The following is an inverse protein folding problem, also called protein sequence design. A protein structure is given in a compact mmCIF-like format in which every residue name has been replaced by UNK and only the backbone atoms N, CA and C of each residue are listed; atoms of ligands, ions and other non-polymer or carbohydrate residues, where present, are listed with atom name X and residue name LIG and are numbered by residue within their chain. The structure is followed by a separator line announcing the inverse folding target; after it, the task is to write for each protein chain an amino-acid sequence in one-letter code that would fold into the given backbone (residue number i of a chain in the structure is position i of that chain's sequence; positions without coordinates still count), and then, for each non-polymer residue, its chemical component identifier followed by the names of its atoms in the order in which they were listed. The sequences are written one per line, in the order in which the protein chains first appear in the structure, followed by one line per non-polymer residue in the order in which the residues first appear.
data_IF_170033992027
#
_entry.id   IF_170033992027
#
_cell.length_a   1.000
_cell.length_b   1.000
_cell.length_c   1.000
_cell.angle_alpha   90.00
_cell.angle_beta   90.00
_cell.angle_gamma   90.00
#
_symmetry.space_group_name_H-M   'P 1'
#
loop_
_entity.id
_entity.type
_entity.pdbx_description
1 polymer ?
#
# COMPACT_ATOMS: atom_id res chain seq x y z
N UNK A 1 58.69 -5.54 31.23
CA UNK A 1 58.23 -4.69 30.67
C UNK A 1 57.35 -4.70 29.02
N UNK A 2 56.21 -4.43 29.08
CA UNK A 2 54.79 -4.98 28.39
C UNK A 2 54.94 -5.38 26.85
N UNK A 3 54.86 -6.31 26.59
CA UNK A 3 53.83 -6.46 24.63
C UNK A 3 52.46 -6.55 24.89
N UNK A 4 52.09 -5.55 24.57
CA UNK A 4 50.08 -4.98 24.44
C UNK A 4 50.01 -4.73 23.04
N UNK A 5 49.58 -6.32 22.87
CA UNK A 5 49.43 -6.56 21.28
C UNK A 5 47.20 -6.65 21.22
N UNK A 6 46.71 -5.60 20.65
CA UNK A 6 45.73 -5.71 19.93
C UNK A 6 44.50 -6.48 20.57
N UNK A 7 44.02 -6.12 21.30
CA UNK A 7 42.28 -6.17 21.76
C UNK A 7 40.92 -5.22 20.79
N UNK A 8 41.13 -6.06 19.41
CA UNK A 8 40.46 -5.72 18.46
C UNK A 8 38.53 -5.84 19.10
N UNK A 9 38.31 -4.84 19.22
CA UNK A 9 36.94 -4.37 19.81
C UNK A 9 35.97 -5.15 18.54
N UNK A 10 35.29 -6.42 19.25
CA UNK A 10 34.01 -6.55 18.52
C UNK A 10 32.79 -6.00 18.62
N UNK A 11 32.43 -5.18 17.18
CA UNK A 11 31.74 -4.63 17.29
C UNK A 11 30.45 -5.60 16.50
N UNK A 12 29.53 -5.95 17.24
CA UNK A 12 28.81 -7.01 17.25
C UNK A 12 27.60 -6.13 16.75
N UNK A 13 27.08 -5.74 14.97
CA UNK A 13 26.14 -5.17 14.58
C UNK A 13 24.56 -5.54 14.36
N UNK A 14 23.55 -4.85 14.82
CA UNK A 14 22.31 -5.75 14.27
C UNK A 14 21.74 -5.69 13.58
N UNK A 15 21.11 -6.54 12.52
CA UNK A 15 20.51 -6.48 11.67
C UNK A 15 19.09 -6.75 11.24
N UNK A 16 18.16 -6.71 10.68
CA UNK A 16 16.65 -7.07 10.42
C UNK A 16 16.67 -7.83 9.06
N UNK A 17 15.94 -8.99 9.42
CA UNK A 17 15.97 -9.79 8.09
C UNK A 17 14.72 -9.37 6.68
N UNK A 18 15.09 -8.66 6.07
CA UNK A 18 13.84 -8.09 4.93
C UNK A 18 13.24 -9.18 4.25
N UNK A 19 13.70 -10.14 3.84
CA UNK A 19 13.12 -11.47 3.53
C UNK A 19 13.40 -12.85 3.94
N UNK A 20 12.56 -13.81 3.75
CA UNK A 20 12.87 -15.08 4.61
C UNK A 20 13.95 -15.95 4.17
N UNK A 21 15.41 -16.19 4.61
CA UNK A 21 15.97 -17.53 4.02
C UNK A 21 15.56 -18.27 4.49
N UNK A 22 15.52 -19.86 4.11
CA UNK A 22 15.29 -21.31 4.50
C UNK A 22 16.95 -21.43 4.30
N UNK A 23 17.49 -21.96 4.99
CA UNK A 23 19.09 -22.59 5.40
C UNK A 23 19.29 -23.80 4.75
N UNK A 24 19.89 -24.09 3.33
CA UNK A 24 20.07 -24.85 2.63
C UNK A 24 20.96 -26.30 3.12
N UNK A 25 21.66 -25.97 3.97
CA UNK A 25 22.57 -26.87 4.51
C UNK A 25 22.94 -26.23 6.21
N UNK A 26 23.85 -27.14 7.19
CA UNK A 26 23.73 -27.11 8.35
C UNK A 26 24.56 -25.98 9.29
N UNK A 27 25.47 -25.38 7.98
CA UNK A 27 26.26 -24.20 8.31
C UNK A 27 25.53 -22.87 8.41
N UNK A 28 24.17 -22.90 7.83
CA UNK A 28 23.85 -21.81 7.21
C UNK A 28 22.43 -21.52 8.51
N UNK A 29 21.95 -20.12 8.47
CA UNK A 29 21.15 -19.84 9.75
C UNK A 29 19.70 -19.45 9.30
N UNK A 30 18.51 -20.13 9.53
CA UNK A 30 17.09 -19.74 8.80
C UNK A 30 16.57 -18.73 9.48
N UNK A 31 15.80 -17.82 8.52
CA UNK A 31 15.03 -16.40 9.54
C UNK A 31 14.51 -16.16 8.69
N UNK A 32 13.33 -15.46 8.95
CA UNK A 32 12.35 -15.35 9.01
C UNK A 32 11.77 -13.51 8.40
N UNK A 33 11.55 -13.18 7.66
CA UNK A 33 11.19 -11.43 7.40
C UNK A 33 10.76 -10.56 9.01
N UNK A 34 11.67 -9.61 9.75
CA UNK A 34 11.02 -8.89 10.91
C UNK A 34 12.26 -9.89 12.03
N UNK A 35 12.42 -10.45 11.36
CA UNK A 35 13.98 -11.29 12.61
C UNK A 35 15.14 -10.22 12.91
N UNK A 36 15.69 -10.31 13.81
CA UNK A 36 16.77 -9.23 14.67
C UNK A 36 17.90 -10.69 14.49
N UNK A 37 18.71 -10.51 13.40
CA UNK A 37 19.51 -11.04 13.70
C UNK A 37 21.10 -10.23 13.73
N UNK A 38 22.05 -10.62 14.74
CA UNK A 38 23.15 -9.85 15.09
C UNK A 38 24.49 -10.82 14.22
N UNK A 39 24.90 -9.69 13.66
CA UNK A 39 26.20 -9.99 12.66
C UNK A 39 27.46 -9.65 13.20
N UNK A 40 27.96 -11.17 13.56
CA UNK A 40 29.57 -10.92 14.08
C UNK A 40 30.42 -11.19 13.38
N UNK A 41 30.60 -11.36 12.29
CA UNK A 41 31.60 -11.54 10.85
C UNK A 41 31.02 -11.43 9.73
N UNK A 42 31.68 -10.18 9.15
CA UNK A 42 31.22 -10.32 7.38
C UNK A 42 32.46 -11.01 6.38
N UNK A 43 31.94 -11.85 6.69
CA UNK A 43 33.24 -13.15 5.91
C UNK A 43 33.74 -12.99 4.27
N UNK A 44 32.56 -12.74 3.91
CA UNK A 44 32.62 -12.14 2.15
C UNK A 44 31.32 -11.21 2.19
N UNK A 45 31.00 -10.39 0.77
CA UNK A 45 30.77 -9.55 0.40
C UNK A 45 28.80 -9.62 0.42
N UNK A 46 28.72 -11.57 0.27
CA UNK A 46 27.45 -11.98 -0.08
C UNK A 46 27.40 -12.61 1.46
N UNK A 47 27.85 -13.20 1.99
CA UNK A 47 27.55 -14.16 3.01
C UNK A 47 28.19 -13.80 4.33
N UNK A 48 27.17 -13.18 5.42
CA UNK A 48 28.24 -12.94 6.80
C UNK A 48 27.81 -14.22 8.06
N UNK A 49 28.48 -14.35 8.97
CA UNK A 49 28.41 -15.36 10.17
C UNK A 49 27.83 -14.56 11.07
N UNK A 50 26.25 -15.20 11.65
CA UNK A 50 25.41 -14.34 12.60
C UNK A 50 24.52 -15.08 13.26
N UNK A 51 23.77 -14.91 14.15
CA UNK A 51 23.41 -15.54 15.76
C UNK A 51 21.84 -14.99 15.54
N UNK A 52 20.96 -15.41 15.53
CA UNK A 52 19.63 -15.80 16.12
C UNK A 52 19.15 -16.48 17.10
N UNK A 53 18.38 -15.67 17.77
CA UNK A 53 18.28 -16.70 19.33
C UNK A 53 19.33 -18.01 19.87
N UNK A 54 20.21 -17.76 19.72
CA UNK A 54 21.46 -18.39 20.08
C UNK A 54 21.72 -19.60 19.19
N UNK A 55 21.11 -19.60 17.90
CA UNK A 55 21.65 -20.24 16.44
C UNK A 55 22.58 -19.43 15.84
N UNK A 56 23.81 -20.31 15.77
CA UNK A 56 24.96 -19.63 14.65
C UNK A 56 24.75 -20.17 13.28
N UNK A 57 24.49 -19.47 12.22
CA UNK A 57 25.13 -19.84 10.55
C UNK A 57 25.10 -18.84 10.00
N UNK A 58 26.29 -19.05 8.54
CA UNK A 58 25.79 -18.41 7.34
C UNK A 58 24.76 -17.60 6.79
N UNK A 59 24.69 -16.29 6.56
CA UNK A 59 23.11 -15.49 6.22
C UNK A 59 24.22 -14.83 5.26
N UNK A 60 22.69 -14.67 3.54
CA UNK A 60 23.10 -13.67 2.74
C UNK A 60 22.85 -12.03 3.07
N UNK A 61 24.31 -11.40 3.02
CA UNK A 61 24.26 -10.02 3.58
C UNK A 61 22.79 -9.28 2.59
N UNK A 62 22.36 -9.57 1.45
CA UNK A 62 21.26 -8.58 0.45
C UNK A 62 20.15 -9.30 1.09
N UNK A 63 19.41 -10.40 1.94
CA UNK A 63 18.38 -10.33 2.85
C UNK A 63 18.35 -9.61 4.26
N UNK A 64 19.50 -8.95 4.26
CA UNK A 64 20.07 -8.30 5.58
C UNK A 64 19.39 -6.99 5.93
N UNK A 65 18.98 -6.03 6.80
CA UNK A 65 19.24 -4.36 6.23
C UNK A 65 20.01 -4.20 7.96
N UNK A 66 20.89 -3.34 8.03
CA UNK A 66 20.92 -2.91 9.29
C UNK A 66 19.69 -2.26 10.26
N UNK A 67 19.59 -2.63 11.51
CA UNK A 67 18.65 -2.50 12.31
C UNK A 67 19.04 -0.91 12.76
N UNK A 68 17.37 -0.25 12.73
CA UNK A 68 17.06 1.06 12.86
C UNK A 68 18.34 1.16 14.26
N UNK A 69 19.86 2.07 14.30
CA UNK A 69 20.55 2.39 15.11
C UNK A 69 19.59 3.89 15.55
N UNK A 70 19.75 4.17 16.81
CA UNK A 70 18.86 5.87 17.66
C UNK A 70 19.45 6.84 16.69
N UNK A 71 18.16 7.11 15.89
CA UNK A 71 18.57 8.26 14.85
C UNK A 71 18.22 7.41 13.36
N UNK A 72 17.58 6.75 12.95
CA UNK A 72 17.45 5.88 11.92
C UNK A 72 16.03 5.78 12.13
N UNK A 73 15.10 7.15 11.28
CA UNK A 73 13.64 7.08 11.47
C UNK A 73 13.14 5.97 10.49
N UNK A 74 12.24 4.98 10.98
CA UNK A 74 11.82 3.55 10.51
C UNK A 74 10.55 4.25 9.25
N UNK A 75 9.94 5.86 10.11
CA UNK A 75 8.54 5.99 9.22
C UNK A 75 9.20 7.29 8.08
N UNK A 76 10.77 7.67 8.19
CA UNK A 76 11.34 8.72 7.39
C UNK A 76 10.47 9.84 7.34
N UNK A 77 10.00 10.58 8.67
CA UNK A 77 9.26 11.75 8.72
C UNK A 77 9.38 13.17 8.10
N UNK A 78 10.92 13.32 8.19
CA UNK A 78 11.32 14.74 7.42
C UNK A 78 11.25 14.25 6.01
N UNK A 79 11.42 13.27 5.38
CA UNK A 79 11.66 13.51 3.77
C UNK A 79 9.79 13.44 3.33
N UNK A 80 9.54 12.55 4.64
CA UNK A 80 7.50 12.21 3.91
C UNK A 80 7.07 13.72 3.87
N UNK A 81 7.46 14.22 5.14
CA UNK A 81 6.62 15.53 5.35
C UNK A 81 7.19 16.65 4.26
N UNK A 82 8.57 16.61 3.51
CA UNK A 82 8.41 17.72 3.20
C UNK A 82 7.99 17.62 2.26
N UNK A 83 7.95 16.18 1.14
CA UNK A 83 7.65 15.89 0.20
C UNK A 83 5.92 16.39 -0.13
N UNK A 84 5.15 16.06 1.23
CA UNK A 84 3.52 16.01 1.41
C UNK A 84 3.58 17.86 1.27
N UNK A 85 4.53 18.60 1.80
CA UNK A 85 4.69 19.97 1.43
C UNK A 85 4.54 20.54 0.05
N UNK A 86 5.38 19.68 -0.66
CA UNK A 86 5.71 19.95 -2.44
C UNK A 86 4.04 19.18 -2.70
N UNK A 87 3.29 17.97 -2.73
CA UNK A 87 2.40 17.43 -3.35
C UNK A 87 1.43 18.16 -2.51
N UNK A 88 0.99 18.60 -1.69
CA UNK A 88 0.11 19.31 -1.15
C UNK A 88 -0.49 20.87 -1.94
N UNK A 89 -0.37 21.34 -3.02
CA UNK A 89 -0.67 21.99 -4.27
C UNK A 89 -1.09 21.01 -5.07
N UNK A 90 -0.40 19.89 -5.32
CA UNK A 90 -1.49 18.97 -6.41
C UNK A 90 -2.42 18.37 -5.98
N UNK A 91 -2.84 18.25 -4.44
CA UNK A 91 -3.71 17.74 -4.03
C UNK A 91 -5.38 19.03 -3.92
N UNK A 92 -4.62 19.90 -4.14
CA UNK A 92 -5.96 21.03 -4.12
C UNK A 92 -6.86 20.83 -5.33
N UNK A 93 -5.59 21.04 -6.74
CA UNK A 93 -5.95 20.39 -8.00
C UNK A 93 -6.77 19.55 -8.54
N UNK A 94 -6.44 18.05 -7.37
CA UNK A 94 -7.77 17.17 -7.78
C UNK A 94 -8.74 16.97 -7.19
N UNK A 95 -9.79 17.90 -8.60
CA UNK A 95 -11.42 18.29 -8.14
C UNK A 95 -12.08 17.30 -7.83
N UNK A 96 -12.19 15.45 -8.40
CA UNK A 96 -12.69 15.26 -7.74
C UNK A 96 -12.95 14.52 -6.23
N UNK A 97 -11.84 14.34 -5.82
CA UNK A 97 -11.42 14.28 -4.03
C UNK A 97 -12.20 15.71 -3.77
N UNK A 98 -11.40 16.66 -3.74
CA UNK A 98 -12.01 17.88 -3.08
C UNK A 98 -13.34 18.37 -3.09
N UNK A 99 -13.80 18.06 -4.18
CA UNK A 99 -15.68 18.46 -4.50
C UNK A 99 -15.88 16.94 -3.84
N UNK A 100 -15.85 15.69 -3.55
CA UNK A 100 -16.61 14.88 -2.65
C UNK A 100 -16.73 15.29 -1.44
N UNK A 101 -14.79 15.81 -0.88
CA UNK A 101 -15.01 15.96 0.47
C UNK A 101 -16.06 17.23 0.93
N UNK A 102 -16.03 18.18 0.04
CA UNK A 102 -17.10 19.56 0.19
C UNK A 102 -18.81 18.89 0.16
N UNK A 103 -18.71 18.10 -0.63
CA UNK A 103 -20.43 17.47 -0.56
C UNK A 103 -20.65 16.70 0.87
N UNK A 104 -19.70 16.01 1.20
CA UNK A 104 -19.87 15.52 2.37
C UNK A 104 -20.02 16.14 3.64
N UNK A 105 -19.26 17.44 3.83
CA UNK A 105 -19.66 18.45 4.33
C UNK A 105 -20.38 19.48 4.72
N UNK A 106 -20.82 19.97 3.07
CA UNK A 106 -22.37 20.53 3.23
C UNK A 106 -23.39 19.52 3.58
N UNK A 107 -23.24 18.32 3.08
CA UNK A 107 -24.68 17.77 2.58
C UNK A 107 -25.07 17.16 4.48
N UNK A 108 -23.94 17.22 5.04
CA UNK A 108 -23.75 16.87 6.93
C UNK A 108 -23.83 18.20 7.69
N UNK A 109 -23.61 19.39 6.91
CA UNK A 109 -23.82 20.83 7.84
C UNK A 109 -24.68 20.97 8.91
N UNK A 110 -26.06 20.55 8.75
CA UNK A 110 -27.11 20.80 10.27
C UNK A 110 -26.57 19.56 11.62
N UNK A 111 -25.61 18.66 10.85
CA UNK A 111 -25.07 17.54 12.00
C UNK A 111 -23.51 18.53 12.81
N UNK A 112 -23.02 18.73 11.85
CA UNK A 112 -21.69 19.50 12.23
C UNK A 112 -22.16 21.05 12.89
N UNK A 113 -23.04 21.48 12.86
CA UNK A 113 -23.34 22.71 13.87
C UNK A 113 -23.27 22.28 14.83
N UNK A 114 -22.46 23.26 15.91
CA UNK A 114 -21.71 22.97 17.20
C UNK A 114 -20.93 21.97 17.79
N UNK A 115 -20.62 21.10 16.37
CA UNK A 115 -19.74 19.95 17.14
C UNK A 115 -18.22 20.33 16.70
N UNK A 116 -17.49 19.61 17.82
CA UNK A 116 -15.77 19.97 17.40
C UNK A 116 -15.14 19.07 16.52
N UNK A 117 -14.95 19.40 15.32
CA UNK A 117 -14.05 19.04 14.32
C UNK A 117 -12.39 18.24 14.14
N UNK A 118 -11.88 17.50 13.95
CA UNK A 118 -10.49 17.33 13.72
C UNK A 118 -10.27 16.65 12.61
N UNK A 119 -8.96 17.80 11.47
CA UNK A 119 -8.92 17.57 10.43
C UNK A 119 -7.53 17.45 10.30
N UNK A 120 -7.02 15.87 10.50
CA UNK A 120 -6.18 15.25 10.37
C UNK A 120 -5.16 15.05 9.47
N UNK A 121 -3.95 15.60 9.07
CA UNK A 121 -3.62 15.68 7.75
C UNK A 121 -3.89 17.09 7.00
N UNK A 122 -4.08 17.59 7.86
CA UNK A 122 -4.79 19.40 7.19
C UNK A 122 -4.42 19.88 5.65
N UNK A 123 -2.96 19.75 5.69
CA UNK A 123 -2.13 20.16 4.74
C UNK A 123 -2.20 21.21 4.38
N UNK A 124 -2.76 22.22 2.87
CA UNK A 124 -3.25 22.90 2.94
C UNK A 124 -4.29 23.72 3.60
N UNK A 125 -5.81 22.80 3.85
CA UNK A 125 -6.60 23.22 5.31
C UNK A 125 -7.67 23.76 4.01
N UNK A 126 -8.06 22.69 3.17
CA UNK A 126 -8.99 22.97 2.17
C UNK A 126 -10.14 22.61 2.88
N UNK A 127 -9.98 21.23 3.90
CA UNK A 127 -11.60 20.36 4.17
C UNK A 127 -11.64 21.49 5.31
N UNK A 128 -10.78 21.60 6.41
CA UNK A 128 -11.00 22.68 7.28
C UNK A 128 -11.96 24.22 7.10
N UNK A 129 -11.31 24.79 5.95
CA UNK A 129 -12.18 25.84 5.09
C UNK A 129 -13.16 25.69 5.25
N UNK A 130 -13.82 24.21 4.39
CA UNK A 130 -15.14 23.92 4.43
C UNK A 130 -16.28 23.79 5.84
N UNK A 131 -15.38 22.80 6.98
CA UNK A 131 -15.64 22.75 7.95
C UNK A 131 -15.97 24.13 9.01
N UNK A 132 -15.27 25.52 8.73
CA UNK A 132 -14.96 26.45 9.44
C UNK A 132 -16.15 27.07 9.31
N UNK A 133 -16.86 26.91 8.15
CA UNK A 133 -18.06 27.69 7.51
C UNK A 133 -19.12 27.01 8.41
N UNK A 134 -19.28 26.01 8.81
CA UNK A 134 -20.24 25.62 9.19
C UNK A 134 -20.48 24.82 10.55
N UNK A 135 -18.86 24.46 11.75
CA UNK A 135 -18.83 23.88 12.69
C UNK A 135 -18.72 24.90 13.93
N UNK A 136 -18.79 24.39 14.89
CA UNK A 136 -18.46 24.95 16.45
C UNK A 136 -17.27 25.51 16.88
N UNK A 137 -16.69 24.48 16.50
CA UNK A 137 -15.16 24.34 16.71
C UNK A 137 -14.15 23.66 16.12
N UNK A 138 -13.19 23.98 15.25
CA UNK A 138 -12.17 23.26 14.21
C UNK A 138 -10.81 22.93 14.98
N UNK A 139 -10.35 21.80 14.82
CA UNK A 139 -8.94 21.65 14.76
C UNK A 139 -8.38 21.23 14.11
N UNK A 140 -7.09 21.67 13.74
CA UNK A 140 -6.11 21.32 12.21
C UNK A 140 -4.92 20.87 12.91
N UNK A 141 -4.56 19.73 12.33
CA UNK A 141 -3.32 19.11 12.50
C UNK A 141 -2.85 18.40 11.16
N UNK A 142 -1.22 18.61 11.04
CA UNK A 142 -0.88 18.02 10.10
C UNK A 142 -0.24 16.82 10.57
N UNK A 143 0.15 16.38 12.16
CA UNK A 143 0.94 15.54 12.26
C UNK A 143 0.24 15.30 13.40
N UNK A 144 0.81 13.85 14.25
CA UNK A 144 -0.03 13.18 15.18
C UNK A 144 1.13 13.03 16.22
N UNK A 145 2.10 12.71 16.29
CA UNK A 145 2.99 11.87 16.91
C UNK A 145 3.20 13.22 18.27
N UNK A 146 3.05 12.68 19.28
CA UNK A 146 3.20 13.54 20.16
C UNK A 146 2.80 14.62 21.09
N UNK A 147 1.43 15.05 20.51
CA UNK A 147 0.39 15.95 20.67
C UNK A 147 -0.77 15.35 21.55
N UNK A 148 -1.06 16.19 22.72
CA UNK A 148 -2.32 15.81 23.48
C UNK A 148 -3.43 16.94 23.04
N UNK A 149 -4.29 16.70 22.29
CA UNK A 149 -5.79 17.39 22.71
C UNK A 149 -6.67 17.82 23.77
N UNK A 150 -6.87 18.85 23.90
CA UNK A 150 -7.08 19.42 25.26
C UNK A 150 -8.64 18.54 25.56
N UNK A 151 -9.45 18.23 24.35
CA UNK A 151 -10.95 17.61 24.77
C UNK A 151 -10.59 17.05 23.29
N UNK A 152 -11.37 15.45 23.49
CA UNK A 152 -11.69 15.01 22.72
C UNK A 152 -12.46 15.19 21.70
N UNK A 153 -13.27 15.03 20.15
CA UNK A 153 -13.58 15.51 19.23
C UNK A 153 -14.49 14.59 18.63
N UNK A 154 -15.63 15.03 18.48
CA UNK A 154 -16.98 14.54 17.59
C UNK A 154 -17.08 14.24 16.56
N UNK A 155 -16.27 14.96 15.35
CA UNK A 155 -16.02 14.40 14.23
C UNK A 155 -14.47 14.09 14.01
N UNK A 156 -13.98 13.04 13.02
CA UNK A 156 -12.33 13.08 12.55
C UNK A 156 -12.54 12.94 10.93
N UNK A 157 -12.23 14.05 10.44
CA UNK A 157 -12.05 13.87 9.18
C UNK A 157 -10.51 13.89 8.43
N UNK A 158 -10.64 13.20 7.06
CA UNK A 158 -8.92 12.79 7.03
C UNK A 158 -8.58 12.58 6.21
N UNK A 159 -7.79 13.26 4.79
CA UNK A 159 -7.36 12.76 3.77
C UNK A 159 -6.74 12.06 3.43
N UNK A 160 -6.64 10.76 4.12
CA UNK A 160 -5.17 9.84 4.42
C UNK A 160 -5.23 8.44 3.12
N UNK A 161 -6.16 8.38 1.94
CA UNK A 161 -6.60 7.22 1.08
C UNK A 161 -4.94 7.57 0.83
N UNK A 162 -4.22 6.45 0.34
CA UNK A 162 -2.44 6.43 0.05
C UNK A 162 -1.66 6.72 1.63
N UNK A 163 -2.12 6.50 2.49
CA UNK A 163 -1.39 6.83 3.90
C UNK A 163 -1.97 6.00 4.89
N UNK A 164 -2.05 4.72 5.31
CA UNK A 164 -2.43 3.86 5.90
C UNK A 164 -2.38 3.98 7.30
N UNK A 165 -0.96 5.01 7.66
CA UNK A 165 -0.31 5.20 8.96
C UNK A 165 -1.19 6.21 10.02
N UNK A 166 -1.74 7.20 9.14
CA UNK A 166 -2.78 8.39 10.06
C UNK A 166 -3.51 8.02 10.65
N UNK A 167 -4.79 7.32 10.37
CA UNK A 167 -5.96 6.92 10.75
C UNK A 167 -5.90 6.40 12.09
N UNK A 168 -4.77 5.76 12.48
CA UNK A 168 -4.57 5.05 13.88
C UNK A 168 -4.34 5.92 15.35
N UNK A 169 -3.64 7.29 15.34
CA UNK A 169 -3.98 8.38 15.87
C UNK A 169 -5.57 9.32 16.84
N UNK A 170 -5.67 9.33 14.99
CA UNK A 170 -7.10 10.34 14.97
C UNK A 170 -7.95 9.52 15.51
N UNK A 171 -8.14 8.50 15.46
CA UNK A 171 -9.26 7.59 16.50
C UNK A 171 -9.14 7.70 18.00
N UNK A 172 -7.87 8.19 18.74
CA UNK A 172 -7.82 7.94 19.90
C UNK A 172 -8.28 9.46 20.53
N UNK A 173 -8.68 10.17 19.92
CA UNK A 173 -9.15 11.57 20.30
C UNK A 173 -10.66 11.52 19.71
N UNK A 174 -11.16 10.59 18.91
CA UNK A 174 -12.69 10.75 19.21
C UNK A 174 -13.42 10.13 19.62
N UNK A 175 -14.53 11.02 20.36
CA UNK A 175 -15.68 10.77 21.41
C UNK A 175 -16.29 9.49 20.62
N UNK A 176 -16.85 8.60 22.16
CA UNK A 176 -17.35 7.19 21.70
C UNK A 176 -19.00 7.46 21.11
N UNK A 177 -18.92 6.93 19.87
CA UNK A 177 -20.48 6.77 18.90
C UNK A 177 -20.15 8.83 18.03
N UNK A 178 -18.75 8.83 18.11
CA UNK A 178 -18.39 10.14 17.01
C UNK A 178 -17.98 9.69 15.77
N UNK A 179 -18.38 10.81 14.85
CA UNK A 179 -18.43 10.39 13.22
C UNK A 179 -17.15 10.13 12.52
N UNK A 180 -16.76 9.50 11.35
CA UNK A 180 -15.34 9.01 10.55
C UNK A 180 -15.47 9.49 9.22
N UNK A 181 -14.70 10.23 8.59
CA UNK A 181 -15.29 10.73 7.13
C UNK A 181 -13.43 10.43 6.76
N UNK A 182 -13.07 8.98 5.81
CA UNK A 182 -14.36 8.20 5.56
C UNK A 182 -14.27 7.68 6.58
N UNK A 183 -15.63 6.79 6.40
CA UNK A 183 -16.35 6.07 7.16
C UNK A 183 -15.90 4.30 6.86
N UNK A 184 -15.26 4.23 5.94
CA UNK A 184 -14.77 2.49 5.54
C UNK A 184 -14.36 3.10 4.16
N UNK A 185 -13.18 2.22 4.44
CA UNK A 185 -12.74 2.19 2.81
C UNK A 185 -12.42 0.47 2.25
N UNK A 186 -12.58 0.42 0.82
CA UNK A 186 -12.33 -0.84 0.46
C UNK A 186 -11.56 -0.67 -0.60
N UNK A 187 -10.59 -2.10 -0.92
CA UNK A 187 -10.23 -2.35 -2.15
C UNK A 187 -10.14 -3.16 -2.96
N UNK A 188 -10.79 -2.24 -4.47
CA UNK A 188 -10.90 -3.30 -5.59
C UNK A 188 -10.65 -3.99 -5.88
N UNK A 189 -10.37 -4.79 -7.02
CA UNK A 189 -9.40 -5.34 -7.83
C UNK A 189 -9.68 -6.14 -8.90
N UNK A 190 -8.97 -6.29 -10.09
CA UNK A 190 -9.64 -6.87 -10.87
C UNK A 190 -8.82 -7.63 -11.83
N UNK A 191 -8.90 -8.47 -12.59
CA UNK A 191 -7.93 -9.17 -13.71
C UNK A 191 -7.72 -8.46 -14.95
N UNK A 192 -6.75 -7.54 -15.54
CA UNK A 192 -7.09 -7.03 -16.41
C UNK A 192 -6.09 -7.30 -17.56
N UNK A 193 -6.01 -7.10 -19.25
CA UNK A 193 -5.09 -7.13 -20.01
C UNK A 193 -4.20 -6.00 -20.00
N UNK A 194 -2.97 -6.03 -20.26
CA UNK A 194 -2.16 -5.27 -19.91
C UNK A 194 -0.86 -5.20 -20.96
N UNK A 195 -1.58 -5.47 -22.12
CA UNK A 195 -0.77 -5.96 -23.47
C UNK A 195 0.11 -4.38 -23.77
N UNK A 196 -0.53 -3.42 -24.23
CA UNK A 196 0.59 -2.21 -24.41
C UNK A 196 1.59 -1.90 -22.85
N UNK A 197 1.60 -2.24 -21.89
CA UNK A 197 2.93 -2.10 -21.04
C UNK A 197 4.07 -3.62 -21.30
N UNK A 198 3.23 -4.54 -21.62
CA UNK A 198 3.87 -5.80 -22.22
C UNK A 198 4.47 -5.66 -23.38
N UNK A 199 4.01 -5.41 -24.83
CA UNK A 199 4.95 -4.87 -25.75
C UNK A 199 5.38 -3.48 -25.48
N UNK A 200 5.41 -2.08 -25.07
CA UNK A 200 6.70 -1.43 -25.01
C UNK A 200 7.71 -1.97 -23.86
N UNK A 201 7.73 -2.61 -23.16
CA UNK A 201 9.30 -3.44 -22.21
C UNK A 201 9.41 -4.80 -22.08
N UNK A 202 8.84 -5.76 -22.67
CA UNK A 202 8.70 -6.95 -22.59
C UNK A 202 9.12 -7.35 -24.37
N UNK A 203 7.84 -7.25 -24.97
CA UNK A 203 7.90 -7.79 -26.41
C UNK A 203 8.66 -6.68 -27.35
N UNK A 204 9.17 -5.79 -27.02
CA UNK A 204 9.85 -4.80 -27.89
C UNK A 204 11.78 -5.63 -27.38
N UNK A 205 11.61 -6.45 -27.03
CA UNK A 205 12.88 -7.15 -26.82
C UNK A 205 13.00 -8.47 -27.79
N UNK A 206 11.69 -8.97 -28.23
CA UNK A 206 12.08 -9.86 -29.52
C UNK A 206 12.08 -9.98 -30.71
N UNK A 207 12.11 -8.60 -31.14
CA UNK A 207 12.58 -8.19 -32.02
C UNK A 207 13.05 -6.74 -33.18
N UNK A 208 14.25 -6.63 -32.14
CA UNK A 208 14.50 -4.98 -32.02
C UNK A 208 15.75 -5.20 -33.12
N UNK A 209 15.48 -4.44 -34.28
CA UNK A 209 15.97 -4.24 -35.68
C UNK A 209 16.58 -5.50 -36.23
N UNK A 210 15.16 -6.39 -36.56
CA UNK A 210 15.90 -7.59 -36.62
C UNK A 210 16.68 -8.75 -35.91
N UNK A 211 16.15 -8.16 -34.77
CA UNK A 211 17.24 -9.37 -33.72
C UNK A 211 16.54 -9.56 -32.23
N UNK A 212 17.21 -10.98 -32.44
CA UNK A 212 16.12 -11.66 -31.23
C UNK A 212 16.83 -11.24 -30.21
N UNK A 213 16.61 -10.33 -29.00
CA UNK A 213 16.66 -10.28 -27.61
C UNK A 213 15.87 -10.79 -26.41
N UNK A 214 15.15 -11.67 -27.13
CA UNK A 214 14.23 -12.49 -25.85
C UNK A 214 15.09 -13.19 -24.51
N UNK A 215 16.56 -13.47 -24.85
CA UNK A 215 17.27 -13.73 -23.29
C UNK A 215 17.19 -12.58 -22.62
N UNK A 216 17.11 -11.14 -22.72
CA UNK A 216 16.55 -10.35 -21.78
C UNK A 216 15.18 -10.44 -21.41
N UNK A 217 14.38 -11.01 -21.45
CA UNK A 217 12.98 -11.10 -20.58
C UNK A 217 13.04 -11.00 -19.66
N UNK A 218 13.76 -11.92 -18.68
CA UNK A 218 13.65 -12.54 -17.37
C UNK A 218 14.29 -11.17 -16.73
N UNK A 219 15.03 -10.21 -17.28
CA UNK A 219 15.67 -9.28 -16.35
C UNK A 219 14.58 -8.65 -16.89
N UNK A 220 14.10 -7.77 -18.04
CA UNK A 220 13.39 -6.70 -18.04
C UNK A 220 12.00 -6.95 -17.32
N UNK A 221 11.42 -8.11 -17.39
CA UNK A 221 10.36 -8.29 -16.40
C UNK A 221 10.34 -8.31 -14.53
N UNK A 222 11.47 -8.21 -14.44
CA UNK A 222 12.05 -7.96 -13.12
C UNK A 222 12.45 -6.58 -12.88
N UNK A 223 12.94 -6.30 -13.92
CA UNK A 223 13.35 -4.46 -13.33
C UNK A 223 12.04 -3.90 -13.45
N UNK A 224 10.85 -3.92 -14.64
CA UNK A 224 9.65 -3.33 -15.09
C UNK A 224 8.91 -3.21 -14.25
N UNK A 225 8.76 -4.66 -13.91
CA UNK A 225 7.36 -5.18 -12.99
C UNK A 225 7.79 -5.79 -11.65
N UNK A 226 8.74 -5.77 -11.08
CA UNK A 226 9.14 -6.54 -9.92
C UNK A 226 8.39 -5.46 -8.77
N UNK A 227 8.14 -4.02 -8.75
CA UNK A 227 6.97 -3.13 -8.15
C UNK A 227 6.19 -2.80 -9.35
N UNK A 228 5.04 -2.32 -8.26
CA UNK A 228 3.71 -2.68 -9.32
C UNK A 228 3.68 -0.63 -9.81
N UNK A 229 2.79 -0.72 -10.82
CA UNK A 229 2.74 0.82 -11.83
C UNK A 229 1.84 1.23 -10.92
N UNK A 230 1.82 2.49 -10.14
CA UNK A 230 1.12 3.66 -9.17
C UNK A 230 0.05 4.23 -10.53
N UNK A 231 1.20 4.54 -11.30
CA UNK A 231 -0.09 5.53 -12.58
C UNK A 231 -0.24 4.93 -13.67
N UNK A 232 -1.07 3.84 -13.32
CA UNK A 232 -1.67 3.12 -14.61
C UNK A 232 -2.99 3.50 -14.94
N UNK A 233 -3.61 3.71 -15.88
CA UNK A 233 -4.71 3.86 -16.48
C UNK A 233 -5.23 2.74 -16.92
N UNK A 234 -6.54 2.28 -16.28
CA UNK A 234 -6.97 1.13 -16.50
C UNK A 234 -8.21 1.82 -17.53
N UNK A 235 -8.49 0.68 -18.72
CA UNK A 235 -9.91 1.30 -19.21
C UNK A 235 -10.70 0.52 -18.61
N UNK A 236 -11.78 0.63 -19.08
CA UNK A 236 -13.16 -0.25 -18.39
C UNK A 236 -13.43 -1.58 -19.15
N UNK A 237 -13.11 -1.05 -20.56
CA UNK A 237 -12.89 -2.48 -21.76
C UNK A 237 -11.63 -3.45 -21.20
N UNK A 238 -10.58 -3.32 -20.88
CA UNK A 238 -9.76 -4.10 -20.27
C UNK A 238 -9.91 -4.97 -18.66
N UNK A 239 -11.17 -4.59 -18.39
CA UNK A 239 -11.59 -5.23 -17.08
C UNK A 239 -12.38 -6.64 -17.65
N UNK A 240 -12.18 -7.96 -16.72
CA UNK A 240 -12.48 -9.12 -17.34
C UNK A 240 -13.87 -9.35 -16.21
N UNK A 241 -13.65 -8.67 -15.00
CA UNK A 241 -14.80 -9.12 -13.68
C UNK A 241 -14.43 -8.32 -12.54
N UNK A 242 -14.92 -7.37 -12.09
CA UNK A 242 -14.61 -6.66 -11.27
C UNK A 242 -14.89 -7.41 -9.35
N UNK A 243 -14.70 -6.96 -9.01
CA UNK A 243 -14.93 -7.55 -7.50
C UNK A 243 -14.15 -6.55 -6.23
N UNK A 244 -14.99 -5.97 -5.47
CA UNK A 244 -14.90 -5.35 -4.09
C UNK A 244 -14.48 -6.04 -3.14
N UNK A 245 -13.07 -5.86 -2.51
CA UNK A 245 -12.84 -6.29 -1.07
C UNK A 245 -13.18 -5.58 -0.36
N UNK A 246 -14.05 -5.53 0.37
CA UNK A 246 -14.36 -5.00 1.46
C UNK A 246 -13.61 -4.86 2.62
N UNK A 247 -13.39 -4.18 3.02
CA UNK A 247 -11.74 -4.56 3.93
C UNK A 247 -12.56 -3.56 4.99
N UNK A 248 -13.12 -4.53 5.79
CA UNK A 248 -13.60 -3.81 7.15
C UNK A 248 -12.31 -3.16 7.81
N UNK A 249 -12.07 -2.06 7.91
CA UNK A 249 -10.79 -1.67 9.18
C UNK A 249 -11.33 -1.29 10.45
N UNK A 250 -10.95 -2.77 11.07
CA UNK A 250 -11.13 -3.33 12.43
C UNK A 250 -10.08 -2.64 13.47
N UNK A 251 -8.74 -3.34 13.44
CA UNK A 251 -7.81 -3.02 14.40
C UNK A 251 -6.56 -2.68 13.42
N UNK A 252 -5.40 -2.29 14.17
CA UNK A 252 -4.11 -1.77 13.87
C UNK A 252 -3.24 -2.76 13.93
N UNK A 253 -3.33 -3.71 14.36
CA UNK A 253 -2.64 -5.25 14.05
C UNK A 253 -3.35 -5.78 12.96
N UNK A 254 -4.17 -5.81 12.41
CA UNK A 254 -4.71 -6.24 11.20
C UNK A 254 -4.31 -5.40 10.09
N UNK A 255 -3.74 -4.40 10.37
CA UNK A 255 -2.94 -4.14 9.55
C UNK A 255 -1.46 -4.57 9.19
N UNK A 256 -1.01 -5.17 9.83
CA UNK A 256 0.06 -5.86 9.54
C UNK A 256 0.11 -6.80 8.55
N UNK A 257 -0.83 -7.90 8.39
CA UNK A 257 -1.15 -8.58 7.31
C UNK A 257 -2.16 -8.83 7.12
N UNK A 258 -2.60 -8.04 5.35
CA UNK A 258 -4.07 -8.20 5.27
C UNK A 258 -4.41 -9.55 4.53
N UNK A 259 -5.10 -10.31 4.14
CA UNK A 259 -5.49 -11.32 3.34
C UNK A 259 -6.72 -11.47 2.76
N UNK A 260 -6.76 -11.16 1.63
CA UNK A 260 -8.12 -11.47 1.25
C UNK A 260 -7.80 -12.44 0.41
N UNK A 261 -9.71 -13.28 -0.05
CA UNK A 261 -9.30 -14.55 -1.05
C UNK A 261 -10.26 -14.07 -2.77
N UNK A 262 -10.28 -14.52 -3.28
CA UNK A 262 -11.17 -13.64 -4.53
C UNK A 262 -11.46 -14.91 -5.60
N UNK A 263 -12.52 -14.81 -6.23
CA UNK A 263 -13.20 -15.56 -7.54
C UNK A 263 -13.59 -14.82 -8.49
N UNK A 264 -12.73 -14.63 -9.97
CA UNK A 264 -13.45 -13.78 -10.46
C UNK A 264 -13.59 -14.90 -11.49
N UNK A 265 -15.05 -14.79 -12.05
CA UNK A 265 -16.35 -15.65 -13.18
C UNK A 265 -15.31 -14.79 -14.40
N UNK A 266 -15.07 -15.59 -15.48
CA UNK A 266 -14.67 -14.82 -16.53
C UNK A 266 -16.03 -15.46 -17.66
N UNK A 267 -16.39 -13.71 -17.74
CA UNK A 267 -17.53 -13.71 -18.91
C UNK A 267 -17.14 -13.27 -20.48
N UNK A 268 -15.87 -12.86 -20.65
CA UNK A 268 -15.13 -13.03 -21.79
C UNK A 268 -13.81 -13.63 -22.22
N UNK A 269 -13.37 -14.65 -22.65
CA UNK A 269 -12.05 -15.02 -23.06
C UNK A 269 -10.50 -14.02 -23.55
N UNK A 270 -9.96 -14.06 -22.76
CA UNK A 270 -8.70 -13.44 -22.60
C UNK A 270 -7.70 -13.41 -22.12
N UNK A 271 -6.21 -12.71 -22.12
CA UNK A 271 -5.08 -13.20 -21.65
C UNK A 271 -4.77 -11.89 -20.37
N UNK A 272 -5.65 -11.99 -18.88
CA UNK A 272 -4.99 -11.19 -18.00
C UNK A 272 -3.42 -11.60 -17.85
N UNK A 273 -2.90 -10.51 -18.04
CA UNK A 273 -1.37 -10.39 -18.14
C UNK A 273 -1.15 -9.32 -16.53
N UNK A 274 -1.74 -9.07 -15.72
CA UNK A 274 -2.01 -7.82 -14.30
C UNK A 274 -3.49 -8.22 -13.44
N UNK A 275 -3.55 -7.90 -12.24
CA UNK A 275 -4.57 -7.51 -11.71
C UNK A 275 -4.09 -5.92 -11.55
N UNK A 276 -5.19 -5.56 -11.75
CA UNK A 276 -5.41 -3.91 -11.11
C UNK A 276 -6.17 -3.73 -10.17
N UNK A 277 -5.55 -2.89 -9.44
CA UNK A 277 -6.41 -2.30 -7.74
C UNK A 277 -6.43 -1.01 -7.47
N UNK A 278 -7.92 -0.63 -7.06
CA UNK A 278 -7.99 0.58 -6.68
C UNK A 278 -8.55 0.71 -5.24
N UNK A 279 -8.91 2.36 -4.26
CA UNK A 279 -9.73 2.29 -3.31
C UNK A 279 -11.12 3.27 -3.73
N UNK A 280 -11.48 2.48 -2.74
CA UNK A 280 -13.15 3.12 -2.66
C UNK A 280 -13.18 3.60 -1.39
N UNK A 281 -13.82 4.74 -0.72
CA UNK A 281 -13.40 5.62 0.13
C UNK A 281 -14.83 5.47 -0.04
N UNK A 282 -16.09 4.95 1.21
CA UNK A 282 -17.19 5.15 1.73
C UNK A 282 -17.67 6.43 3.12
N UNK A 283 -18.44 7.43 2.53
CA UNK A 283 -18.66 8.27 3.50
C UNK A 283 -20.23 8.14 4.00
N UNK A 284 -20.76 7.73 5.33
CA UNK A 284 -21.99 7.76 6.00
C UNK A 284 -22.41 9.14 6.41
N UNK A 285 -23.64 8.87 5.56
CA UNK A 285 -24.45 10.47 6.25
C UNK A 285 -25.61 10.23 6.91
N UNK A 286 -25.40 10.80 8.17
CA UNK A 286 -26.79 11.00 8.84
C UNK A 286 -28.05 11.39 8.36
N UNK A 287 -28.96 10.68 7.39
CA UNK A 287 -30.08 11.03 7.25
C UNK A 287 -30.26 11.14 5.17
N UNK A 288 -29.08 10.89 4.95
CA UNK A 288 -29.15 10.85 3.51
C UNK A 288 -28.04 9.60 2.38
N UNK A 289 -28.33 9.93 1.39
CA UNK A 289 -27.17 8.84 0.57
C UNK A 289 -26.22 8.56 0.47
N UNK A 290 -25.22 7.36 0.97
CA UNK A 290 -24.21 7.52 1.11
C UNK A 290 -22.77 7.94 0.29
N UNK A 291 -22.22 8.86 0.55
CA UNK A 291 -21.25 9.65 -0.64
C UNK A 291 -19.80 8.33 -0.42
N UNK A 292 -19.74 8.29 -2.14
CA UNK A 292 -18.19 7.22 -2.54
C UNK A 292 -17.02 7.44 -3.32
N UNK A 293 -16.26 8.21 -2.86
CA UNK A 293 -14.74 8.13 -3.56
C UNK A 293 -14.30 6.99 -4.15
N UNK A 294 -14.10 6.90 -5.76
CA UNK A 294 -13.87 6.00 -6.18
C UNK A 294 -12.35 6.48 -7.05
N UNK A 295 -11.09 5.37 -6.92
CA UNK A 295 -9.96 5.84 -7.83
C UNK A 295 -10.12 4.60 -8.57
N UNK A 296 -11.14 3.84 -9.08
CA UNK A 296 -11.12 2.74 -10.44
C UNK A 296 -11.72 3.46 -11.42
N UNK A 297 -11.44 2.49 -12.24
CA UNK A 297 -11.90 2.65 -13.94
C UNK A 297 -12.93 3.55 -14.46
N UNK A 298 -14.07 2.66 -13.71
CA UNK A 298 -15.73 3.30 -13.87
C UNK A 298 -16.01 4.64 -12.96
N UNK A 299 -15.11 5.21 -12.68
CA UNK A 299 -15.32 6.50 -11.49
C UNK A 299 -15.80 7.06 -12.79
N UNK A 300 -16.99 7.85 -12.66
CA UNK A 300 -17.81 9.03 -13.88
C UNK A 300 -17.50 9.81 -13.36
N UNK A 301 -15.82 10.67 -13.00
CA UNK A 301 -15.51 11.78 -12.63
C UNK A 301 -16.03 12.47 -13.42
N UNK A 302 -16.95 13.44 -14.13
CA UNK A 302 -17.76 14.91 -14.72
C UNK A 302 -16.50 15.97 -14.80
N UNK A 303 -15.23 15.44 -15.14
CA UNK A 303 -14.60 16.67 -15.86
C UNK A 303 -13.07 16.29 -16.55
N UNK A 304 -12.68 16.60 -17.86
CA UNK A 304 -11.65 16.02 -18.43
C UNK A 304 -10.38 16.26 -18.23
N UNK A 305 -10.16 17.24 -16.81
CA UNK A 305 -8.44 17.68 -16.57
C UNK A 305 -7.75 17.04 -15.69
N UNK A 306 -8.67 16.13 -14.67
CA UNK A 306 -7.83 15.89 -13.77
C UNK A 306 -8.10 14.45 -12.70
N UNK A 307 -8.36 13.43 -13.90
CA UNK A 307 -9.17 11.95 -13.08
C UNK A 307 -8.42 11.64 -12.35
N UNK A 308 -8.95 10.81 -11.13
CA UNK A 308 -8.39 9.93 -10.29
C UNK A 308 -8.57 8.72 -10.82
N UNK A 309 -8.13 8.33 -11.73
CA UNK A 309 -8.19 6.75 -12.39
C UNK A 309 -7.07 5.82 -12.52
N UNK A 310 -6.11 6.54 -11.56
CA UNK A 310 -5.03 5.87 -11.42
C UNK A 310 -5.02 4.13 -10.30
N UNK A 311 -4.76 3.40 -10.91
CA UNK A 311 -4.92 1.99 -10.48
C UNK A 311 -3.36 1.80 -10.23
N UNK A 312 -3.30 0.61 -9.26
CA UNK A 312 -2.13 -0.32 -8.91
C UNK A 312 -2.27 -1.41 -10.15
N UNK A 313 -1.22 -1.18 -11.10
CA UNK A 313 -0.85 -2.59 -11.59
C UNK A 313 0.22 -3.39 -11.19
N UNK A 314 -0.49 -4.60 -10.93
CA UNK A 314 0.63 -5.38 -10.51
C UNK A 314 0.47 -7.06 -11.22
N UNK A 315 1.67 -6.97 -12.39
CA UNK A 315 1.96 -7.95 -13.22
C UNK A 315 2.31 -9.31 -12.36
N UNK A 316 1.43 -10.62 -13.15
CA UNK A 316 1.68 -11.81 -13.06
C UNK A 316 2.30 -12.45 -13.70
N UNK A 317 3.03 -13.08 -12.76
CA UNK A 317 4.29 -13.80 -13.06
C UNK A 317 4.61 -14.56 -14.37
N UNK A 318 3.24 -14.82 -14.67
CA UNK A 318 3.11 -15.91 -15.48
C UNK A 318 1.75 -15.59 -15.98
N UNK A 319 1.61 -15.23 -17.32
CA UNK A 319 0.34 -14.80 -18.09
C UNK A 319 -0.64 -16.25 -18.14
N UNK A 320 -2.23 -16.18 -17.31
CA UNK A 320 -3.11 -16.95 -17.42
C UNK A 320 -4.07 -16.75 -18.94
N UNK A 321 -4.33 -17.41 -19.80
CA UNK A 321 -4.73 -17.54 -20.30
C UNK A 321 -6.31 -18.35 -20.14
N UNK A 322 -7.72 -17.25 -20.19
CA UNK A 322 -8.98 -17.93 -19.64
C UNK A 322 -9.48 -17.86 -20.96
N UNK A 323 -10.83 -18.83 -20.53
CA UNK A 323 -12.04 -18.93 -21.84
C UNK A 323 -13.33 -18.39 -20.65
N UNK A 324 -14.63 -18.42 -21.83
CA UNK A 324 -15.87 -18.10 -20.94
C UNK A 324 -16.22 -19.24 -20.18
N UNK A 325 -16.79 -18.80 -19.33
CA UNK A 325 -17.19 -19.66 -17.87
C UNK A 325 -16.13 -20.52 -16.77
N UNK A 326 -14.69 -19.91 -17.64
CA UNK A 326 -13.27 -19.92 -15.93
C UNK A 326 -13.95 -19.28 -14.97
N UNK A 327 -13.10 -19.82 -14.09
CA UNK A 327 -12.82 -18.81 -12.61
C UNK A 327 -11.20 -18.67 -12.46
N UNK A 328 -10.97 -17.05 -12.78
CA UNK A 328 -9.61 -16.88 -12.05
C UNK A 328 -9.65 -16.72 -10.21
N UNK A 329 -9.24 -18.24 -9.71
CA UNK A 329 -9.17 -18.03 -8.07
C UNK A 329 -8.33 -17.44 -7.40
N UNK A 330 -7.97 -16.88 -6.09
CA UNK A 330 -6.77 -16.47 -5.86
C UNK A 330 -6.74 -15.59 -4.57
N UNK A 331 -5.67 -15.69 -3.82
CA UNK A 331 -5.71 -14.52 -2.70
C UNK A 331 -4.63 -13.59 -2.96
N UNK A 332 -5.11 -12.46 -2.63
CA UNK A 332 -4.09 -11.13 -2.02
C UNK A 332 -3.75 -11.01 -1.12
N UNK A 333 -2.50 -11.33 -0.69
CA UNK A 333 -2.08 -10.46 0.83
C UNK A 333 -1.26 -9.03 1.07
N UNK A 334 -1.43 -8.08 1.61
CA UNK A 334 -0.62 -7.07 1.77
C UNK A 334 0.18 -7.15 3.54
N UNK A 335 1.42 -7.01 3.31
CA UNK A 335 2.14 -7.45 4.34
C UNK A 335 2.82 -5.85 4.75
N UNK A 336 3.22 -5.41 5.85
CA UNK A 336 3.60 -3.72 6.43
C UNK A 336 4.61 -4.29 6.32
N UNK A 337 6.00 -3.70 5.98
CA UNK A 337 7.27 -4.03 6.06
C UNK A 337 7.93 -3.51 7.52
N UNK A 338 8.30 -4.78 8.27
CA UNK A 338 9.18 -4.32 9.62
C UNK A 338 9.87 -3.23 9.88
N UNK A 339 10.67 -2.79 8.80
CA UNK A 339 11.87 -1.84 9.29
C UNK A 339 10.92 -0.52 8.96
N UNK A 340 10.24 -0.20 7.44
CA UNK A 340 9.88 0.62 6.94
C UNK A 340 8.42 0.73 7.26
N UNK A 341 8.32 1.41 8.25
CA UNK A 341 6.85 1.41 8.28
C UNK A 341 5.98 1.80 7.74
N UNK A 342 6.10 2.60 6.55
CA UNK A 342 5.16 3.29 5.30
C UNK A 342 5.34 2.64 4.32
N UNK A 343 6.22 1.46 4.44
CA UNK A 343 6.34 0.28 2.99
C UNK A 343 5.50 -0.62 3.24
N UNK A 344 4.80 -1.25 2.08
CA UNK A 344 3.60 -2.47 2.45
C UNK A 344 4.50 -3.05 0.64
N UNK A 345 4.70 -4.32 1.09
CA UNK A 345 5.19 -5.64 0.41
C UNK A 345 3.40 -6.22 -0.09
N UNK A 346 3.15 -6.49 -1.22
CA UNK A 346 2.38 -7.60 -1.61
C UNK A 346 2.83 -8.63 -2.03
N UNK A 347 1.89 -9.69 -2.08
CA UNK A 347 1.67 -10.79 -2.65
C UNK A 347 0.42 -11.12 -3.65
N UNK A 348 0.54 -11.84 -4.68
CA UNK A 348 -0.82 -12.11 -5.12
C UNK A 348 -0.71 -13.46 -5.76
N UNK A 349 -1.55 -14.60 -5.66
CA UNK A 349 -1.64 -15.97 -5.84
C UNK A 349 -2.42 -15.98 -6.44
N UNK A 350 -2.71 -16.27 -8.22
CA UNK A 350 -3.62 -16.30 -8.97
C UNK A 350 -3.78 -18.14 -9.71
N UNK A 351 -4.41 -18.31 -9.86
CA UNK A 351 -4.90 -19.61 -10.67
C UNK A 351 -6.34 -20.27 -11.24
N UNK A 352 -6.11 -20.63 -12.48
CA UNK A 352 -7.22 -21.10 -12.76
C UNK A 352 -8.23 -22.17 -12.41
N UNK A 353 -9.59 -21.66 -12.36
CA UNK A 353 -10.79 -22.58 -11.81
C UNK A 353 -11.50 -23.21 -12.86
N UNK A 354 -11.19 -24.86 -13.50
CA UNK A 354 -12.33 -25.32 -14.29
C UNK A 354 -13.70 -25.11 -13.99
N UNK A 355 -14.15 -25.28 -15.56
CA UNK A 355 -16.03 -25.30 -15.54
C UNK A 355 -16.87 -25.97 -14.45
N UNK A 356 -16.53 -26.94 -13.76
CA UNK A 356 -16.87 -27.87 -12.53
C UNK A 356 -16.44 -27.97 -11.15
N UNK A 357 -15.97 -27.10 -10.82
CA UNK A 357 -15.68 -26.86 -9.01
C UNK A 357 -16.05 -25.16 -8.82
N UNK A 358 -17.11 -24.70 -9.57
CA UNK A 358 -17.18 -22.87 -9.86
C UNK A 358 -18.75 -23.40 -8.79
N UNK A 359 -18.97 -23.78 -7.75
CA UNK A 359 -20.56 -23.98 -7.12
C UNK A 359 -20.03 -23.35 -6.08
N UNK A 360 -20.53 -22.09 -5.58
CA UNK A 360 -20.41 -21.46 -4.16
C UNK A 360 -21.37 -21.52 -3.76
#
# INVERSE_FOLDING_TARGET
MSENENRSTNTTEEFIGLLGFTASGTDQLDFSPGDRVVVHAKVTSDWWWAELGGCFGYVPSGYLHPAPTEGNDAWQDEEYFWQLWIIGKLLLVLRPRTETYKQVIVSNSAVLREKVILDLGCGTGIISLFCGQLCGRLVKLNGCEGLVLPSKVDVLVSGWMGNFGAVRTGLLWLEEGGLTWPSSASLGLVPCQAHANCMQKVEFWENLYGLDFSCLWPVALKEFFSKPKFSHRLAPEDCLSVITLDMHMVQVSDLEKLRGEFCFPVESPGTPHAFSAWFVAKFNNEGGLALKLSTGPCAKYVTHYYRLNQTLLCMLDTPITVEEGDCIGGSISLNRNPVWRRHISHRTVAYKKDKRRCIL
#
